data_IF_700521549233
#
_entry.id   IF_700521549233
#
_cell.length_a   1.000
_cell.length_b   1.000
_cell.length_c   1.000
_cell.angle_alpha   90.00
_cell.angle_beta   90.00
_cell.angle_gamma   90.00
#
_symmetry.space_group_name_H-M   'P 1'
#
loop_
_entity.id
_entity.type
_entity.pdbx_description
1 polymer ?
#
# COMPACT_ATOMS: atom_id res chain seq x y z
N UNK A 1 -37.50 -14.09 9.54
CA UNK A 1 -36.68 -15.21 9.89
C UNK A 1 -36.08 -15.35 8.42
N UNK A 2 -36.61 -15.66 7.32
CA UNK A 2 -36.29 -16.19 6.29
C UNK A 2 -35.20 -15.14 5.51
N UNK A 3 -35.53 -13.29 5.37
CA UNK A 3 -35.46 -12.37 5.17
C UNK A 3 -33.88 -12.72 5.83
N UNK A 4 -33.49 -12.86 7.05
CA UNK A 4 -32.18 -12.31 7.56
C UNK A 4 -31.04 -13.54 7.13
N UNK A 5 -31.75 -15.08 7.34
CA UNK A 5 -31.16 -16.34 6.79
C UNK A 5 -30.33 -15.64 5.37
N UNK A 6 -31.00 -14.94 4.58
CA UNK A 6 -30.78 -14.82 2.85
C UNK A 6 -29.55 -13.39 3.44
N UNK A 7 -29.56 -12.59 4.41
CA UNK A 7 -28.37 -11.56 4.45
C UNK A 7 -27.50 -12.22 4.72
N UNK A 8 -27.51 -12.93 5.45
CA UNK A 8 -26.24 -13.60 6.30
C UNK A 8 -25.07 -14.43 5.66
N UNK A 9 -26.43 -15.28 4.13
CA UNK A 9 -25.81 -16.25 3.51
C UNK A 9 -24.66 -15.57 2.49
N UNK A 10 -25.38 -13.75 1.83
CA UNK A 10 -24.83 -13.30 0.71
C UNK A 10 -23.75 -12.61 1.58
N UNK A 11 -23.71 -12.19 3.19
CA UNK A 11 -22.08 -11.42 3.51
C UNK A 11 -21.25 -12.47 3.32
N UNK A 12 -21.19 -14.04 3.52
CA UNK A 12 -20.37 -14.84 3.18
C UNK A 12 -19.79 -15.27 2.07
N UNK A 13 -20.08 -14.96 1.58
CA UNK A 13 -19.69 -14.98 -0.11
C UNK A 13 -18.70 -14.04 -0.77
N UNK A 14 -18.81 -12.80 -0.05
CA UNK A 14 -17.83 -11.78 -0.18
C UNK A 14 -16.76 -11.46 0.58
N UNK A 15 -16.13 -12.41 1.23
CA UNK A 15 -15.13 -12.36 2.04
C UNK A 15 -14.14 -12.71 1.05
N UNK A 16 -13.08 -11.79 1.03
CA UNK A 16 -12.08 -11.55 0.27
C UNK A 16 -10.76 -12.75 0.29
N UNK A 17 -10.97 -14.07 -0.99
CA UNK A 17 -10.05 -15.19 -0.33
C UNK A 17 -8.50 -14.35 -1.05
N UNK A 18 -7.67 -14.69 -0.37
CA UNK A 18 -6.44 -14.41 -0.53
C UNK A 18 -5.54 -15.87 -1.45
N UNK A 19 -5.21 -15.08 -2.69
CA UNK A 19 -4.71 -16.68 -3.23
C UNK A 19 -3.57 -17.27 -2.74
N UNK A 20 -3.85 -18.60 -3.00
CA UNK A 20 -2.96 -19.78 -2.49
C UNK A 20 -2.43 -20.52 -3.54
N UNK A 21 -1.24 -20.07 -4.22
CA UNK A 21 -0.15 -20.92 -5.06
C UNK A 21 0.67 -19.96 -5.91
N UNK A 22 2.02 -20.67 -5.23
CA UNK A 22 2.53 -21.18 -5.55
C UNK A 22 3.95 -21.04 -6.74
N UNK A 23 4.39 -20.32 -7.07
CA UNK A 23 5.79 -20.83 -7.57
C UNK A 23 7.23 -20.18 -6.65
N UNK A 24 7.68 -20.91 -6.43
CA UNK A 24 9.19 -20.32 -6.15
C UNK A 24 10.13 -19.70 -7.26
N UNK A 25 9.29 -18.26 -7.88
CA UNK A 25 10.45 -17.50 -8.04
C UNK A 25 11.35 -16.84 -7.05
N UNK A 26 11.97 -16.65 -7.50
CA UNK A 26 13.42 -15.75 -6.70
C UNK A 26 12.50 -14.66 -6.37
N UNK A 27 12.60 -14.88 -4.93
CA UNK A 27 11.20 -13.57 -4.38
C UNK A 27 12.54 -12.67 -4.19
N UNK A 28 12.67 -11.93 -5.06
CA UNK A 28 13.16 -10.35 -5.15
C UNK A 28 12.44 -9.99 -3.83
N UNK A 29 13.49 -9.73 -2.47
CA UNK A 29 13.30 -9.49 -1.48
C UNK A 29 13.01 -7.89 -1.64
N UNK A 30 13.22 -6.93 -2.91
CA UNK A 30 12.43 -6.03 -2.54
C UNK A 30 11.27 -5.90 -2.25
N UNK A 31 10.48 -5.79 -1.26
CA UNK A 31 9.48 -5.03 -0.84
C UNK A 31 9.31 -4.11 -1.28
N UNK A 32 8.37 -3.49 -2.08
CA UNK A 32 8.07 -2.40 -3.30
C UNK A 32 6.73 -1.66 -1.84
N UNK A 33 7.48 -0.43 -1.31
CA UNK A 33 6.20 -0.06 -0.59
C UNK A 33 6.40 0.89 -0.77
N UNK A 34 5.14 1.50 -1.35
CA UNK A 34 4.91 2.60 -1.29
C UNK A 34 3.82 3.53 -0.50
N UNK A 35 3.61 4.82 -0.45
CA UNK A 35 4.22 6.10 0.11
C UNK A 35 3.17 6.93 -0.06
N UNK A 36 2.36 7.57 0.41
CA UNK A 36 1.75 9.16 0.42
C UNK A 36 2.54 9.89 1.10
N UNK A 37 3.15 11.01 0.82
CA UNK A 37 3.65 12.12 1.28
C UNK A 37 2.59 13.55 1.95
N UNK A 38 1.91 13.44 2.56
CA UNK A 38 0.85 14.45 2.85
C UNK A 38 1.34 15.46 3.75
N UNK A 39 0.90 17.11 3.40
CA UNK A 39 1.59 18.29 4.06
C UNK A 39 1.31 19.54 3.62
N UNK A 40 2.31 20.14 3.67
CA UNK A 40 1.96 21.52 3.75
C UNK A 40 3.36 22.22 2.40
N UNK A 41 3.82 23.17 2.38
CA UNK A 41 4.88 23.69 1.25
C UNK A 41 6.22 23.14 1.53
N UNK A 42 6.63 22.94 3.23
CA UNK A 42 7.30 22.57 3.19
C UNK A 42 7.13 20.84 3.16
N UNK A 43 6.39 19.89 2.81
CA UNK A 43 6.67 18.79 2.45
C UNK A 43 6.71 18.40 1.24
N UNK A 44 6.14 19.31 0.25
CA UNK A 44 6.35 19.60 -0.95
C UNK A 44 8.10 20.49 -1.32
N UNK A 45 8.22 20.84 -0.80
CA UNK A 45 9.73 21.74 -0.68
C UNK A 45 9.42 22.95 -1.91
N UNK A 46 8.53 23.68 -1.52
CA UNK A 46 8.01 24.93 -2.53
C UNK A 46 9.46 26.24 -2.26
N UNK A 47 10.30 26.02 -3.59
CA UNK A 47 11.23 26.72 -3.72
C UNK A 47 12.65 26.29 -3.49
N UNK A 48 12.23 24.97 -3.39
CA UNK A 48 13.35 23.99 -3.85
C UNK A 48 13.59 22.58 -5.05
N UNK A 49 14.42 22.81 -5.58
CA UNK A 49 14.41 21.69 -6.46
C UNK A 49 14.38 19.98 -5.76
N UNK A 50 13.73 19.13 -6.71
CA UNK A 50 13.03 17.88 -6.30
C UNK A 50 13.68 17.06 -5.75
N UNK A 51 14.91 17.04 -5.91
CA UNK A 51 16.03 16.05 -4.60
C UNK A 51 16.42 16.63 -3.97
N UNK A 52 16.15 17.80 -3.17
CA UNK A 52 16.16 18.35 -1.73
C UNK A 52 14.93 18.48 -1.03
N UNK A 53 13.55 17.89 -1.80
CA UNK A 53 12.47 17.74 -0.91
C UNK A 53 12.84 16.44 0.11
N UNK A 54 11.86 16.81 1.68
CA UNK A 54 12.24 15.94 1.82
C UNK A 54 12.01 14.74 1.79
N UNK A 55 10.27 14.15 0.99
CA UNK A 55 10.03 13.40 0.59
C UNK A 55 11.26 12.03 -0.38
N UNK A 56 11.78 12.96 -1.50
CA UNK A 56 12.49 12.63 -2.27
C UNK A 56 14.06 12.04 -1.01
N UNK A 57 14.32 12.80 -0.14
CA UNK A 57 15.62 12.60 0.52
C UNK A 57 15.48 11.33 1.51
N UNK A 58 14.05 11.03 1.82
CA UNK A 58 13.52 9.66 2.33
C UNK A 58 13.45 8.33 1.64
N UNK A 59 13.30 8.65 0.80
CA UNK A 59 13.40 7.53 -0.57
C UNK A 59 14.95 6.97 -0.01
N UNK A 60 15.88 7.82 0.02
CA UNK A 60 17.36 7.37 0.16
C UNK A 60 17.40 6.53 1.75
N UNK A 61 17.38 7.22 2.82
CA UNK A 61 17.10 6.66 3.78
C UNK A 61 16.68 5.49 3.70
N UNK A 62 15.49 5.18 3.69
CA UNK A 62 15.23 3.59 3.19
C UNK A 62 15.61 2.37 2.79
N UNK A 63 16.37 2.81 2.08
CA UNK A 63 17.32 1.67 1.23
C UNK A 63 18.47 0.99 2.20
N UNK A 64 18.31 1.29 3.46
CA UNK A 64 19.02 1.07 4.59
C UNK A 64 19.07 -0.52 4.60
#
# INVERSE_FOLDING_TARGET
>A
MHRLLILFVLGALFSCQAPAGSEMLAKDDSTSISWLALGDSYTIGQGVNSSERFPAQTLQLLKS
#
